data_IF_844488370723
#
_entry.id   IF_844488370723
#
_cell.length_a   1.000
_cell.length_b   1.000
_cell.length_c   1.000
_cell.angle_alpha   90.00
_cell.angle_beta   90.00
_cell.angle_gamma   90.00
#
_symmetry.space_group_name_H-M   'P 1'
#
loop_
_entity.id
_entity.type
_entity.pdbx_description
1 polymer ?
#
# COMPACT_ATOMS: atom_id res chain seq x y z
N UNK A 1 29.19 33.18 -10.34
CA UNK A 1 30.13 31.61 -10.63
C UNK A 1 28.99 30.62 -9.77
N UNK A 2 28.10 29.86 -10.57
CA UNK A 2 27.33 28.22 -9.83
C UNK A 2 28.56 27.21 -9.64
N UNK A 3 29.03 26.70 -8.51
CA UNK A 3 28.87 25.89 -8.68
C UNK A 3 27.91 24.75 -8.87
N UNK A 4 28.10 23.83 -9.52
CA UNK A 4 27.11 22.55 -9.44
C UNK A 4 26.89 21.65 -8.38
N UNK A 5 26.09 21.16 -7.97
CA UNK A 5 25.39 20.53 -6.62
C UNK A 5 26.31 19.17 -7.05
N UNK A 6 27.59 19.05 -6.90
CA UNK A 6 28.48 17.36 -6.51
C UNK A 6 27.86 16.65 -5.55
N UNK A 7 27.35 17.31 -4.64
CA UNK A 7 26.95 16.45 -2.99
C UNK A 7 25.53 15.79 -2.88
N UNK A 8 25.10 15.83 -3.81
CA UNK A 8 23.44 15.22 -3.57
C UNK A 8 23.24 13.97 -4.26
N UNK A 9 24.42 12.98 -4.93
CA UNK A 9 23.94 12.11 -5.82
C UNK A 9 24.51 10.64 -4.85
N UNK A 10 24.60 10.93 -3.91
CA UNK A 10 25.25 9.59 -2.96
C UNK A 10 24.19 9.17 -1.84
N UNK A 11 23.19 9.81 -1.63
CA UNK A 11 22.26 9.72 -0.73
C UNK A 11 20.95 9.59 -1.45
N UNK A 12 20.56 8.37 -1.84
CA UNK A 12 19.28 8.43 -2.59
C UNK A 12 18.05 9.17 -1.48
N UNK A 13 17.12 9.77 -1.89
CA UNK A 13 15.91 10.04 -0.89
C UNK A 13 14.87 9.35 -1.59
N UNK A 14 14.41 8.33 -0.56
CA UNK A 14 13.73 7.00 -0.24
C UNK A 14 12.01 7.70 0.52
N UNK A 15 12.09 8.82 0.72
CA UNK A 15 10.57 9.66 1.18
C UNK A 15 9.92 9.34 1.03
N UNK A 16 9.81 9.74 -1.00
CA UNK A 16 8.75 9.20 -1.34
C UNK A 16 8.22 8.48 -1.89
N UNK A 17 8.63 7.19 -1.89
CA UNK A 17 8.46 5.69 -1.65
C UNK A 17 8.08 5.15 -0.54
N UNK A 18 8.52 5.55 0.55
CA UNK A 18 7.84 5.64 2.35
C UNK A 18 6.35 6.26 1.93
N UNK A 19 6.45 7.71 1.36
CA UNK A 19 5.20 8.36 1.75
C UNK A 19 4.04 7.15 0.38
N UNK A 20 4.41 7.15 -0.61
CA UNK A 20 3.30 6.24 -1.29
C UNK A 20 3.36 4.72 -0.58
N UNK A 21 3.47 3.95 -0.31
CA UNK A 21 3.76 2.63 0.62
C UNK A 21 2.33 3.23 1.96
N UNK A 22 2.62 4.18 2.45
CA UNK A 22 1.98 5.15 3.54
C UNK A 22 0.61 5.12 3.16
N UNK A 23 0.26 6.05 1.74
CA UNK A 23 -0.80 6.15 1.20
C UNK A 23 -1.46 5.12 0.52
N UNK A 24 -0.65 4.18 0.42
CA UNK A 24 -1.70 3.16 -0.19
C UNK A 24 -2.46 1.56 1.20
N UNK A 25 -1.70 1.78 2.40
CA UNK A 25 -2.47 1.26 3.57
C UNK A 25 -3.33 1.91 3.99
N UNK A 26 -3.52 3.75 4.38
CA UNK A 26 -4.31 4.50 4.48
C UNK A 26 -5.21 4.18 3.93
N UNK A 27 -5.47 3.99 2.40
CA UNK A 27 -6.34 3.75 1.58
C UNK A 27 -7.51 2.69 1.48
N UNK A 28 -6.46 1.89 1.95
CA UNK A 28 -6.61 0.30 1.96
C UNK A 28 -7.18 0.02 3.42
N UNK A 29 -7.34 0.60 4.46
CA UNK A 29 -7.97 0.53 5.56
C UNK A 29 -9.39 1.28 5.77
N UNK A 30 -9.15 2.90 5.37
CA UNK A 30 -10.41 3.59 4.72
C UNK A 30 -11.22 2.60 3.59
N UNK A 31 -10.77 1.44 2.57
CA UNK A 31 -11.79 0.84 2.17
C UNK A 31 -12.47 -0.06 3.29
N UNK A 32 -11.46 -0.98 3.79
CA UNK A 32 -11.94 -2.00 4.52
C UNK A 32 -12.77 -1.61 5.79
N UNK A 33 -12.49 -0.06 6.10
CA UNK A 33 -13.71 0.49 7.29
C UNK A 33 -14.82 0.59 6.31
N UNK A 34 -14.94 0.95 5.36
CA UNK A 34 -16.39 1.43 4.48
C UNK A 34 -16.99 0.15 4.00
N UNK A 35 -16.52 -0.70 4.18
CA UNK A 35 -17.08 -2.31 3.60
C UNK A 35 -17.30 -2.68 5.08
N UNK A 36 -17.19 -2.62 6.34
CA UNK A 36 -17.28 -3.21 7.32
C UNK A 36 -18.83 -2.04 7.85
N UNK A 37 -18.44 -0.97 7.96
CA UNK A 37 -19.87 0.08 8.02
C UNK A 37 -21.25 -0.62 7.13
N UNK A 38 -20.89 -0.88 5.49
CA UNK A 38 -21.60 -1.31 5.03
C UNK A 38 -22.34 -2.73 5.20
N UNK A 39 -21.58 -3.94 5.59
CA UNK A 39 -21.82 -5.01 5.86
C UNK A 39 -22.86 -4.83 7.14
N UNK A 40 -22.56 -3.96 7.92
CA UNK A 40 -23.10 -3.89 9.40
C UNK A 40 -24.56 -2.99 8.79
N UNK A 41 -25.06 -2.19 8.35
CA UNK A 41 -26.26 -1.30 8.07
C UNK A 41 -27.28 -2.72 7.26
N UNK A 42 -26.42 -3.41 6.30
CA UNK A 42 -27.19 -4.47 5.73
C UNK A 42 -27.46 -5.32 6.80
N UNK A 43 -26.31 -6.53 7.20
CA UNK A 43 -26.94 -7.25 8.41
C UNK A 43 -27.81 -6.65 9.61
N UNK A 44 -27.99 -5.25 9.86
CA UNK A 44 -29.53 -5.14 10.05
C UNK A 44 -31.30 -4.64 9.62
N UNK A 45 -30.73 -5.04 8.48
CA UNK A 45 -32.01 -4.75 7.78
C UNK A 45 -32.69 -6.00 8.76
N UNK A 46 -34.32 -5.69 8.79
CA UNK A 46 -35.36 -6.41 9.45
C UNK A 46 -35.13 -7.51 8.09
N UNK A 47 -35.91 -8.85 8.58
CA UNK A 47 -35.71 -9.72 7.98
C UNK A 47 -36.92 -9.51 6.85
N UNK A 48 -38.60 -8.80 8.14
CA UNK A 48 -39.46 -8.04 7.26
C UNK A 48 -39.34 -7.69 6.26
N UNK A 49 -38.26 -6.66 5.94
CA UNK A 49 -37.96 -6.06 4.65
C UNK A 49 -37.35 -7.19 3.60
N UNK A 50 -36.74 -8.07 3.97
CA UNK A 50 -35.95 -9.02 3.15
C UNK A 50 -36.82 -10.23 3.40
N UNK A 51 -37.86 -10.34 2.40
CA UNK A 51 -39.10 -11.78 2.54
C UNK A 51 -38.37 -12.43 1.16
N UNK A 52 -38.28 -13.89 1.27
CA UNK A 52 -38.10 -14.93 0.42
C UNK A 52 -36.84 -14.63 -0.25
N UNK A 53 -37.27 -14.54 -1.74
CA UNK A 53 -36.25 -15.06 -2.56
C UNK A 53 -35.33 -13.57 -3.06
N UNK A 54 -35.59 -12.37 -2.62
CA UNK A 54 -34.85 -11.27 -2.30
C UNK A 54 -33.90 -11.30 -1.35
N UNK A 55 -34.10 -12.05 -0.37
CA UNK A 55 -33.12 -11.89 0.78
C UNK A 55 -32.23 -13.05 0.33
N UNK A 56 -32.96 -14.27 -0.14
CA UNK A 56 -31.49 -15.16 -0.74
C UNK A 56 -30.00 -14.42 -1.54
N UNK A 57 -30.84 -13.60 -2.91
CA UNK A 57 -30.14 -12.68 -3.77
C UNK A 57 -29.25 -11.69 -3.04
N UNK A 58 -29.99 -11.17 -2.36
CA UNK A 58 -29.14 -10.09 -1.46
C UNK A 58 -27.82 -10.64 -0.72
N UNK A 59 -28.14 -11.38 -0.23
CA UNK A 59 -27.07 -12.28 0.75
C UNK A 59 -26.12 -12.52 -0.63
N UNK A 60 -26.05 -13.43 -1.48
CA UNK A 60 -25.37 -13.89 -2.14
C UNK A 60 -24.27 -12.22 -2.95
N UNK A 61 -24.84 -11.20 -3.29
CA UNK A 61 -24.08 -9.98 -3.61
C UNK A 61 -23.44 -9.51 -2.42
N UNK A 62 -23.84 -9.50 -1.35
CA UNK A 62 -23.25 -8.81 -0.19
C UNK A 62 -21.66 -10.05 -0.27
N UNK A 63 -21.82 -11.24 0.11
CA UNK A 63 -20.94 -12.90 -0.09
C UNK A 63 -20.06 -12.08 -1.18
N UNK A 64 -20.22 -11.67 -2.42
CA UNK A 64 -19.51 -11.69 -3.22
C UNK A 64 -19.21 -10.12 -3.26
N UNK A 65 -19.43 -8.98 -2.70
CA UNK A 65 -19.06 -7.77 -2.55
C UNK A 65 -17.84 -7.67 -1.82
N UNK A 66 -18.13 -8.64 -0.55
CA UNK A 66 -16.78 -8.66 0.11
C UNK A 66 -15.45 -9.38 -0.18
N UNK A 67 -15.90 -10.55 -0.82
CA UNK A 67 -14.70 -11.33 -1.22
C UNK A 67 -14.02 -10.69 -2.54
N UNK A 68 -14.76 -9.55 -3.76
CA UNK A 68 -13.91 -8.44 -4.07
C UNK A 68 -13.07 -7.52 -3.60
N UNK A 69 -14.10 -7.14 -1.87
CA UNK A 69 -13.15 -6.61 -1.67
C UNK A 69 -11.90 -6.83 -0.52
N UNK A 70 -11.39 -7.80 -0.20
CA UNK A 70 -10.98 -8.98 0.62
C UNK A 70 -9.94 -9.19 -0.79
N UNK A 71 -9.69 -9.47 -1.92
CA UNK A 71 -9.09 -9.22 -2.94
C UNK A 71 -8.34 -7.87 -3.15
N UNK A 72 -9.05 -7.27 -3.50
CA UNK A 72 -8.85 -5.56 -3.25
C UNK A 72 -7.50 -5.24 -2.07
N UNK A 73 -8.15 -5.70 -0.77
CA UNK A 73 -7.34 -5.43 0.35
C UNK A 73 -6.18 -5.87 0.31
N UNK A 74 -6.06 -7.04 0.04
CA UNK A 74 -4.73 -8.63 -0.27
C UNK A 74 -3.65 -7.82 -1.58
N UNK A 75 -4.36 -7.39 -2.75
CA UNK A 75 -3.70 -6.41 -3.95
C UNK A 75 -3.11 -5.55 -3.26
N UNK A 76 -3.85 -4.19 -2.60
CA UNK A 76 -3.03 -2.82 -2.26
C UNK A 76 -1.72 -3.15 -1.06
N UNK A 77 -2.35 -4.13 0.16
CA UNK A 77 -1.23 -4.60 0.75
C UNK A 77 0.06 -5.09 0.23
N UNK A 78 0.31 -6.12 -0.87
CA UNK A 78 0.92 -6.48 -1.76
C UNK A 78 2.37 -5.06 -2.55
N UNK A 79 1.01 -4.59 -2.88
CA UNK A 79 1.23 -3.04 -3.39
C UNK A 79 2.46 -2.89 -2.44
N UNK A 80 2.06 -2.14 -1.64
CA UNK A 80 2.53 -1.15 -0.59
C UNK A 80 4.12 -2.49 0.38
N UNK A 81 4.06 -3.37 0.37
CA UNK A 81 5.17 -4.67 0.50
C UNK A 81 6.24 -4.25 -0.29
N UNK A 82 5.49 -4.54 -1.75
CA UNK A 82 6.87 -4.21 -2.89
C UNK A 82 7.35 -2.63 -2.88
N UNK A 83 6.43 -1.82 -2.51
CA UNK A 83 7.26 -0.81 -2.59
C UNK A 83 8.53 -0.64 -1.62
N UNK A 84 7.77 -0.98 -0.30
CA UNK A 84 8.94 -1.41 0.68
C UNK A 84 10.26 -2.05 0.60
N UNK A 85 10.02 -2.90 -0.22
CA UNK A 85 11.14 -4.03 -0.56
C UNK A 85 11.87 -3.21 -1.99
N UNK A 86 11.82 -2.56 -2.49
CA UNK A 86 12.06 -1.83 -3.84
C UNK A 86 12.82 -0.91 -2.94
N UNK A 87 12.41 0.42 -1.86
CA UNK A 87 13.30 1.11 -0.94
C UNK A 87 14.03 0.75 -0.04
N UNK A 88 13.90 -0.48 0.28
CA UNK A 88 15.21 -1.55 1.50
C UNK A 88 16.37 -1.70 -0.17
N UNK A 89 16.03 -2.32 -0.68
CA UNK A 89 16.83 -3.07 -2.10
C UNK A 89 17.84 -1.42 -2.44
N UNK A 90 16.92 -0.61 -2.91
CA UNK A 90 17.59 0.61 -3.92
C UNK A 90 18.43 1.36 -2.47
N UNK A 91 17.96 1.72 -1.30
CA UNK A 91 18.68 1.86 0.07
C UNK A 91 20.25 1.02 0.05
N UNK A 92 19.81 -0.03 0.32
CA UNK A 92 21.00 -1.24 0.36
C UNK A 92 22.07 -0.68 -0.88
N UNK A 93 21.89 -0.95 -2.08
CA UNK A 93 22.51 -0.39 -3.56
C UNK A 93 23.15 0.84 -3.26
N UNK A 94 22.61 2.18 -2.35
CA UNK A 94 22.99 3.19 -2.95
C UNK A 94 24.47 3.19 -1.48
N UNK A 95 24.11 2.97 -0.42
CA UNK A 95 25.43 2.35 0.61
C UNK A 95 26.72 1.92 0.33
N UNK A 96 26.04 0.82 -0.86
CA UNK A 96 27.44 -0.28 -1.35
C UNK A 96 28.23 0.93 -2.19
N UNK A 97 27.52 1.17 -2.98
CA UNK A 97 27.58 2.09 -3.63
C UNK A 97 28.79 3.65 -3.17
N UNK A 98 28.30 4.09 -2.39
CA UNK A 98 29.01 4.98 -1.07
C UNK A 98 30.15 4.36 -0.43
N UNK A 99 30.45 3.12 -0.12
CA UNK A 99 30.92 2.45 0.37
C UNK A 99 32.22 2.42 -0.61
N UNK A 100 32.05 1.75 -1.54
CA UNK A 100 33.11 1.54 -2.89
C UNK A 100 33.75 3.19 -3.41
N UNK A 101 33.29 4.02 -3.09
CA UNK A 101 33.61 5.42 -3.76
C UNK A 101 34.08 6.28 -2.54
N UNK A 102 33.84 5.81 -1.34
CA UNK A 102 35.13 6.18 -0.13
C UNK A 102 36.32 5.24 -0.02
N UNK A 103 36.15 4.08 -0.37
CA UNK A 103 37.50 3.22 -0.53
C UNK A 103 38.14 3.16 -1.40
N UNK A 104 37.95 4.35 -2.89
CA UNK A 104 38.48 4.22 -3.98
C UNK A 104 39.28 5.34 -3.36
N UNK A 105 38.54 6.65 -3.15
CA UNK A 105 39.37 8.04 -2.67
C UNK A 105 40.02 8.03 -1.78
N UNK A 106 40.09 6.66 -0.89
CA UNK A 106 41.03 6.68 0.40
C UNK A 106 42.55 6.23 -0.22
N UNK A 107 42.38 5.39 -0.99
CA UNK A 107 43.22 4.75 -2.02
C UNK A 107 44.23 6.06 -2.84
N UNK A 108 43.96 7.10 -3.08
CA UNK A 108 44.85 7.93 -3.67
C UNK A 108 45.10 8.95 -2.67
#
# INVERSE_FOLDING_TARGET
MTTPQGANTLSTDFDPMRSVAGTTDARNEEIRAMLQAFMGRMSSVPPSVWGGLAAARFKDVVDRWNAESLRLYHVLHQIADTIRHNEATLQEAGHNHAHHIGAAGADL
#
